data_IF_774015301472
#
_entry.id   IF_774015301472
#
_cell.length_a   1.000
_cell.length_b   1.000
_cell.length_c   1.000
_cell.angle_alpha   90.00
_cell.angle_beta   90.00
_cell.angle_gamma   90.00
#
_symmetry.space_group_name_H-M   'P 1'
#
loop_
_entity.id
_entity.type
_entity.pdbx_description
1 polymer ?
#
# COMPACT_ATOMS: atom_id res chain seq x y z
N UNK A 1 4.85 -4.24 -27.76
CA UNK A 1 4.96 -3.44 -26.54
C UNK A 1 4.88 -4.44 -25.40
N UNK A 2 5.22 -3.83 -24.30
CA UNK A 2 5.27 -5.20 -23.28
C UNK A 2 4.07 -4.73 -21.90
N UNK A 3 3.47 -5.66 -21.70
CA UNK A 3 2.22 -5.51 -20.86
C UNK A 3 2.65 -6.31 -19.83
N UNK A 4 2.85 -5.88 -18.18
CA UNK A 4 3.40 -6.44 -17.06
C UNK A 4 2.24 -7.08 -16.47
N UNK A 5 1.84 -8.53 -16.02
CA UNK A 5 0.95 -9.38 -14.94
C UNK A 5 1.52 -9.81 -13.68
N UNK A 6 1.25 -9.27 -12.74
CA UNK A 6 1.54 -9.94 -11.37
C UNK A 6 0.47 -11.24 -11.03
N UNK A 7 0.97 -12.80 -10.74
CA UNK A 7 0.18 -13.52 -10.22
C UNK A 7 0.61 -13.32 -8.44
N UNK A 8 -0.33 -12.38 -7.80
CA UNK A 8 -0.42 -12.79 -6.03
C UNK A 8 -1.27 -14.42 -6.25
N UNK A 9 -0.19 -15.43 -5.41
CA UNK A 9 -1.20 -16.76 -5.18
C UNK A 9 -0.35 -17.56 -3.80
N UNK A 10 -1.13 -17.99 -3.29
CA UNK A 10 -0.23 -19.13 -1.88
C UNK A 10 0.50 -20.29 -2.61
N UNK A 11 1.71 -20.43 -2.10
CA UNK A 11 2.47 -21.29 -2.75
C UNK A 11 1.94 -22.87 -2.42
N UNK A 12 1.77 -23.03 -0.86
CA UNK A 12 1.15 -24.54 -0.31
C UNK A 12 -0.19 -25.21 -1.55
N UNK A 13 -0.72 -23.88 -1.83
CA UNK A 13 -1.63 -24.39 -2.60
C UNK A 13 -1.37 -24.73 -4.03
N UNK A 14 -0.61 -23.69 -4.80
CA UNK A 14 -0.01 -24.34 -5.85
C UNK A 14 0.90 -25.88 -5.58
N UNK A 15 1.85 -25.97 -4.67
CA UNK A 15 2.39 -26.89 -4.59
C UNK A 15 1.80 -28.23 -4.44
N UNK A 16 0.30 -27.95 -3.45
CA UNK A 16 -0.82 -29.16 -3.33
C UNK A 16 -1.30 -29.37 -4.67
N UNK A 17 -1.48 -28.58 -5.47
CA UNK A 17 -2.51 -28.92 -6.66
C UNK A 17 -1.21 -29.31 -7.97
N UNK A 18 -0.16 -29.33 -7.68
CA UNK A 18 1.19 -30.04 -8.59
C UNK A 18 1.65 -28.71 -9.51
N UNK A 19 1.76 -27.49 -8.71
CA UNK A 19 2.33 -26.18 -9.67
C UNK A 19 1.18 -25.88 -10.72
N UNK A 20 -0.40 -25.71 -10.01
CA UNK A 20 -1.22 -26.15 -11.60
C UNK A 20 -1.35 -24.09 -11.35
N UNK A 21 -1.23 -24.03 -10.52
CA UNK A 21 -1.65 -22.08 -10.77
C UNK A 21 -0.71 -21.41 -11.75
N UNK A 22 1.06 -22.05 -10.89
CA UNK A 22 1.68 -21.43 -11.95
C UNK A 22 2.13 -21.97 -13.21
N UNK A 23 1.44 -22.92 -13.73
CA UNK A 23 1.55 -23.93 -15.13
C UNK A 23 -0.12 -23.03 -15.77
N UNK A 24 -0.68 -22.33 -14.78
CA UNK A 24 -1.89 -22.17 -15.72
C UNK A 24 -1.38 -20.75 -16.01
N UNK A 25 -0.86 -19.58 -15.20
CA UNK A 25 -0.40 -18.63 -15.11
C UNK A 25 0.04 -18.47 -16.82
N UNK A 26 1.46 -19.30 -17.01
CA UNK A 26 2.67 -18.99 -17.78
C UNK A 26 1.61 -19.75 -18.96
N UNK A 27 0.49 -20.62 -19.13
CA UNK A 27 -0.31 -20.47 -20.18
C UNK A 27 -1.09 -19.36 -20.61
N UNK A 28 -1.71 -18.80 -19.87
CA UNK A 28 -2.60 -17.24 -20.15
C UNK A 28 -1.76 -16.23 -20.72
N UNK A 29 -0.04 -16.04 -20.15
CA UNK A 29 1.09 -15.25 -20.71
C UNK A 29 1.56 -15.52 -22.16
N UNK A 30 1.21 -16.90 -22.26
CA UNK A 30 1.45 -17.41 -24.03
C UNK A 30 -0.03 -17.22 -24.65
N UNK A 31 -0.99 -17.47 -24.34
CA UNK A 31 -2.14 -17.33 -24.71
C UNK A 31 -2.29 -15.95 -25.15
N UNK A 32 -2.10 -14.75 -24.03
CA UNK A 32 -2.44 -13.10 -24.72
C UNK A 32 -1.10 -12.83 -25.18
N UNK A 33 -0.20 -13.29 -25.44
CA UNK A 33 0.84 -13.16 -26.31
C UNK A 33 0.79 -13.37 -28.13
N UNK A 34 -0.21 -14.88 -27.74
CA UNK A 34 -0.71 -15.54 -29.35
C UNK A 34 -1.81 -14.20 -29.78
N UNK A 35 -2.71 -13.96 -29.08
CA UNK A 35 -4.17 -12.98 -28.97
C UNK A 35 -3.60 -11.62 -29.78
N UNK A 36 -2.87 -10.86 -28.79
CA UNK A 36 -2.44 -9.55 -28.84
C UNK A 36 -1.19 -9.00 -30.01
N UNK A 37 -0.19 -9.99 -29.80
CA UNK A 37 1.05 -9.94 -30.39
C UNK A 37 1.95 -9.41 -29.66
N UNK A 38 1.77 -8.77 -28.30
CA UNK A 38 2.46 -8.06 -27.43
C UNK A 38 2.85 -9.17 -26.34
N UNK A 39 4.12 -9.00 -25.28
CA UNK A 39 5.02 -9.67 -24.87
C UNK A 39 3.97 -8.96 -23.34
N UNK A 40 3.47 -11.00 -22.38
CA UNK A 40 3.29 -10.71 -21.53
C UNK A 40 4.49 -11.10 -20.31
N UNK A 41 5.26 -9.90 -19.80
CA UNK A 41 6.28 -9.67 -18.53
C UNK A 41 5.08 -10.51 -17.42
N UNK A 42 5.58 -11.82 -17.39
CA UNK A 42 4.67 -12.14 -16.09
C UNK A 42 5.62 -12.56 -14.79
N UNK A 43 5.39 -12.34 -14.10
CA UNK A 43 5.52 -12.19 -12.19
C UNK A 43 4.86 -12.84 -11.48
N UNK A 44 5.51 -14.60 -11.07
CA UNK A 44 4.70 -15.22 -10.16
C UNK A 44 5.69 -15.05 -8.89
N UNK A 45 4.18 -14.52 -7.75
CA UNK A 45 4.83 -14.73 -6.38
C UNK A 45 5.91 -15.76 -5.75
N UNK A 46 6.68 -15.70 -5.22
CA UNK A 46 7.47 -16.44 -4.18
C UNK A 46 7.26 -15.82 -3.10
N UNK A 47 7.31 -17.05 -2.20
CA UNK A 47 6.85 -17.00 -0.94
C UNK A 47 7.67 -16.84 0.02
N UNK A 48 8.65 -15.76 -0.23
CA UNK A 48 9.31 -15.17 0.53
C UNK A 48 9.98 -13.71 0.38
N UNK A 49 10.00 -13.44 2.17
CA UNK A 49 10.39 -12.16 2.44
C UNK A 49 11.81 -11.30 1.85
N UNK A 50 12.12 -12.07 0.51
CA UNK A 50 13.01 -11.89 -0.14
C UNK A 50 12.90 -10.67 -1.25
N UNK A 51 11.72 -9.93 -1.63
CA UNK A 51 11.60 -9.17 -3.36
C UNK A 51 11.74 -7.75 -1.92
N UNK A 52 12.58 -7.38 -1.08
CA UNK A 52 12.57 -6.28 -0.38
C UNK A 52 13.53 -5.30 -1.45
N UNK A 53 12.73 -4.23 -1.33
CA UNK A 53 13.12 -2.82 -2.50
C UNK A 53 12.81 -2.71 -4.00
N UNK A 54 12.89 -4.18 -4.35
CA UNK A 54 12.89 -4.07 -5.87
C UNK A 54 11.29 -4.54 -6.21
N UNK A 55 10.51 -4.33 -5.23
CA UNK A 55 9.43 -4.74 -5.44
C UNK A 55 8.23 -3.72 -5.56
N UNK A 56 8.50 -2.49 -4.44
CA UNK A 56 7.82 -1.86 -4.34
C UNK A 56 8.01 -0.91 -5.84
N UNK A 57 9.04 -0.63 -5.83
CA UNK A 57 9.73 0.40 -7.12
C UNK A 57 9.37 -0.40 -8.77
N UNK A 58 9.24 -1.74 -8.77
CA UNK A 58 8.67 -2.51 -9.85
C UNK A 58 7.27 -2.28 -10.19
N UNK A 59 6.36 -2.25 -8.90
CA UNK A 59 4.57 -2.02 -9.18
C UNK A 59 4.84 -0.72 -8.79
N UNK A 60 5.51 0.37 -8.73
CA UNK A 60 5.37 1.89 -8.86
C UNK A 60 5.75 2.16 -10.44
N UNK A 61 7.10 1.00 -10.90
CA UNK A 61 7.07 1.68 -12.26
C UNK A 61 5.93 0.93 -13.32
N UNK A 62 5.73 -0.52 -12.89
CA UNK A 62 4.64 -1.54 -13.67
C UNK A 62 3.47 -0.53 -13.53
N UNK A 63 2.75 0.02 -12.74
CA UNK A 63 1.38 0.02 -12.48
C UNK A 63 1.18 1.69 -12.91
N UNK A 64 2.16 2.83 -13.10
CA UNK A 64 2.45 3.43 -14.39
C UNK A 64 2.52 2.77 -15.75
N UNK A 65 2.46 1.61 -16.33
CA UNK A 65 2.90 1.09 -17.19
C UNK A 65 1.63 0.17 -18.07
N UNK A 66 0.66 0.18 -17.21
CA UNK A 66 -0.85 -0.81 -18.07
C UNK A 66 -0.35 -2.46 -17.29
N UNK A 67 0.09 -2.40 -16.03
CA UNK A 67 0.24 -3.74 -15.24
C UNK A 67 -1.42 -4.22 -14.97
N UNK A 68 -1.16 -5.55 -15.09
CA UNK A 68 -2.81 -6.78 -14.38
C UNK A 68 -2.01 -6.51 -13.30
N UNK A 69 -3.09 -6.87 -11.76
CA UNK A 69 -2.77 -7.69 -11.11
C UNK A 69 -4.41 -8.90 -11.28
N UNK A 70 -3.35 -9.77 -10.40
CA UNK A 70 -4.20 -11.39 -10.63
C UNK A 70 -3.98 -11.96 -9.50
N UNK A 71 -5.03 -11.64 -8.70
CA UNK A 71 -4.58 -12.33 -6.70
C UNK A 71 -5.80 -13.59 -7.04
N UNK A 72 -5.12 -14.83 -6.89
CA UNK A 72 -5.60 -16.27 -6.75
C UNK A 72 -5.81 -16.46 -5.76
N UNK A 73 -7.54 -16.34 -5.12
CA UNK A 73 -7.99 -16.21 -4.09
C UNK A 73 -8.61 -17.77 -3.78
N UNK A 74 -8.13 -18.12 -2.01
CA UNK A 74 -8.04 -18.76 -1.43
C UNK A 74 -8.28 -19.02 0.17
N UNK A 75 -9.07 -19.70 0.58
CA UNK A 75 -8.85 -19.68 2.23
C UNK A 75 -7.71 -19.77 2.33
N UNK A 76 -6.44 -20.09 2.17
CA UNK A 76 -5.36 -19.88 2.61
C UNK A 76 -4.56 -18.68 2.10
N UNK A 77 -5.10 -18.00 0.95
CA UNK A 77 -4.12 -16.49 0.77
C UNK A 77 -4.59 -15.29 1.17
N UNK A 78 -5.77 -15.52 2.16
CA UNK A 78 -6.51 -14.63 3.44
C UNK A 78 -6.11 -15.04 4.54
N UNK A 79 -5.23 -16.19 4.85
CA UNK A 79 -4.81 -16.32 6.12
C UNK A 79 -3.36 -15.91 6.12
N UNK A 80 -2.50 -15.74 4.74
CA UNK A 80 -1.36 -15.38 4.87
C UNK A 80 -1.09 -13.92 4.72
N UNK A 81 -0.53 -13.14 5.71
CA UNK A 81 -0.28 -12.04 5.74
C UNK A 81 0.23 -11.03 4.88
N UNK A 82 1.45 -12.17 3.96
CA UNK A 82 2.06 -11.33 3.16
C UNK A 82 1.25 -11.37 1.97
N UNK A 83 0.84 -12.48 1.25
CA UNK A 83 -0.48 -12.61 0.32
C UNK A 83 -1.64 -11.09 0.50
N UNK A 84 -2.11 -11.08 1.83
CA UNK A 84 -2.82 -9.88 2.58
C UNK A 84 -2.23 -8.59 1.98
N UNK A 85 -1.25 -8.38 2.44
CA UNK A 85 -0.05 -7.40 1.91
C UNK A 85 -0.04 -6.73 0.60
N UNK A 86 0.27 -7.68 -0.40
CA UNK A 86 0.85 -7.54 -1.35
C UNK A 86 -1.03 -6.77 -2.36
N UNK A 87 -2.00 -7.75 -2.10
CA UNK A 87 -3.50 -7.22 -2.09
C UNK A 87 -3.96 -5.70 -1.65
N UNK A 88 -3.29 -5.51 -0.78
CA UNK A 88 -3.82 -4.11 0.14
C UNK A 88 -2.85 -2.94 -0.55
N UNK A 89 -1.85 -3.35 -0.75
CA UNK A 89 -0.60 -2.56 -1.61
C UNK A 89 -1.38 -2.01 -2.95
N UNK A 90 -1.80 -2.83 -3.75
CA UNK A 90 -1.83 -3.20 -5.03
C UNK A 90 -3.54 -2.17 -5.62
N UNK A 91 -4.24 -2.60 -4.65
CA UNK A 91 -5.97 -1.88 -4.40
C UNK A 91 -5.43 -0.46 -3.97
N UNK A 92 -4.81 0.00 -3.13
CA UNK A 92 -4.53 0.98 -2.85
C UNK A 92 -3.71 1.78 -3.67
N UNK A 93 -2.65 1.21 -4.71
CA UNK A 93 -2.65 1.74 -5.98
C UNK A 93 -3.20 2.09 -6.77
N UNK A 94 -4.27 1.26 -7.23
CA UNK A 94 -5.24 0.96 -8.15
C UNK A 94 -6.29 2.11 -8.00
N UNK A 95 -6.97 1.98 -6.76
CA UNK A 95 -7.61 3.66 -6.23
C UNK A 95 -6.88 4.83 -6.62
N UNK A 96 -5.89 4.84 -6.20
CA UNK A 96 -4.87 6.42 -6.79
C UNK A 96 -4.98 6.69 -8.24
N UNK A 97 -4.73 5.48 -8.77
CA UNK A 97 -4.63 5.99 -10.15
C UNK A 97 -6.00 5.96 -11.10
N UNK A 98 -7.11 5.31 -10.51
CA UNK A 98 -8.79 4.87 -11.26
C UNK A 98 -8.56 3.69 -12.19
N UNK A 99 -7.44 2.84 -11.54
CA UNK A 99 -7.06 1.88 -12.67
C UNK A 99 -7.37 0.73 -11.50
N UNK A 100 -9.05 0.45 -11.09
CA UNK A 100 -9.33 -0.51 -10.47
C UNK A 100 -9.85 -1.76 -11.26
N UNK A 101 -10.24 -1.34 -12.65
CA UNK A 101 -10.24 -2.29 -13.45
C UNK A 101 -9.38 -3.28 -13.89
N UNK A 102 -7.70 -2.92 -13.69
CA UNK A 102 -6.56 -3.79 -13.61
C UNK A 102 -6.59 -5.01 -12.50
N UNK A 103 -7.39 -4.98 -11.45
CA UNK A 103 -7.36 -5.87 -10.64
C UNK A 103 -8.37 -7.12 -11.15
N UNK A 104 -8.06 -7.77 -11.02
CA UNK A 104 -8.74 -9.32 -11.85
C UNK A 104 -8.53 -10.73 -10.75
N UNK A 105 -9.77 -10.34 -10.04
CA UNK A 105 -9.58 -11.78 -9.03
C UNK A 105 -10.02 -12.99 -9.55
N UNK A 106 -9.18 -14.38 -9.35
CA UNK A 106 -9.25 -15.84 -9.65
C UNK A 106 -9.65 -16.56 -8.47
N UNK A 107 -10.73 -16.86 -8.03
CA UNK A 107 -11.49 -17.49 -6.91
C UNK A 107 -11.25 -18.93 -7.35
N UNK A 108 -9.84 -19.48 -6.89
CA UNK A 108 -9.21 -20.83 -7.20
C UNK A 108 -9.97 -22.16 -6.08
N UNK A 109 -10.24 -21.97 -4.99
CA UNK A 109 -10.68 -22.42 -4.10
C UNK A 109 -12.18 -21.40 -3.40
N UNK A 110 -13.20 -22.12 -3.38
CA UNK A 110 -14.21 -21.37 -2.58
C UNK A 110 -13.70 -20.85 -1.61
N UNK A 111 -13.85 -19.27 -1.01
CA UNK A 111 -14.05 -18.97 0.27
C UNK A 111 -14.88 -18.46 0.83
N UNK A 112 -15.41 -19.47 2.09
CA UNK A 112 -16.51 -18.75 2.76
C UNK A 112 -16.76 -17.75 3.13
N UNK A 113 -18.09 -17.33 3.00
CA UNK A 113 -18.40 -15.83 3.89
C UNK A 113 -17.72 -14.57 2.30
N UNK A 114 -17.39 -14.60 1.28
CA UNK A 114 -17.21 -13.94 0.08
C UNK A 114 -18.53 -13.20 -0.28
N UNK A 115 -18.73 -12.00 0.73
CA UNK A 115 -19.36 -11.03 0.43
C UNK A 115 -18.74 -9.72 0.76
N UNK A 116 -19.68 -8.57 -0.08
CA UNK A 116 -19.58 -6.92 0.25
C UNK A 116 -19.71 -6.30 1.52
N UNK A 117 -20.19 -7.76 2.17
CA UNK A 117 -20.81 -7.22 4.21
C UNK A 117 -19.58 -8.06 4.72
N UNK A 118 -18.21 -8.81 4.25
CA UNK A 118 -17.59 -9.63 5.23
C UNK A 118 -16.87 -8.54 6.07
N UNK A 119 -16.79 -9.58 7.36
CA UNK A 119 -16.11 -8.69 8.52
C UNK A 119 -14.82 -8.67 7.99
N UNK A 120 -13.98 -9.16 6.95
CA UNK A 120 -12.65 -8.98 6.17
C UNK A 120 -12.54 -7.99 5.48
N UNK A 121 -12.09 -7.01 5.62
CA UNK A 121 -12.02 -5.95 4.24
C UNK A 121 -11.53 -6.58 3.36
N UNK A 122 -11.08 -7.43 3.22
CA UNK A 122 -10.06 -7.95 2.02
C UNK A 122 -10.88 -8.73 1.52
N UNK A 123 -11.66 -9.78 2.13
CA UNK A 123 -12.50 -10.70 1.13
C UNK A 123 -13.80 -9.56 1.01
N UNK A 124 -14.07 -8.23 1.71
CA UNK A 124 -15.11 -7.84 0.89
C UNK A 124 -14.54 -6.92 -0.08
N UNK A 125 -13.38 -6.67 -0.28
CA UNK A 125 -12.89 -6.06 -1.79
C UNK A 125 -12.42 -7.19 -2.69
N UNK A 126 -12.24 -8.34 -2.44
CA UNK A 126 -12.11 -9.21 -3.70
C UNK A 126 -13.83 -9.36 -4.05
N UNK A 127 -14.82 -9.64 -3.11
CA UNK A 127 -16.01 -9.44 -3.90
C UNK A 127 -16.48 -8.23 -4.52
N UNK A 128 -15.97 -7.03 -4.30
CA UNK A 128 -16.59 -5.75 -4.64
C UNK A 128 -15.68 -5.52 -6.15
N UNK A 129 -14.46 -6.23 -6.61
CA UNK A 129 -14.01 -6.49 -7.85
C UNK A 129 -14.22 -7.74 -8.74
N UNK A 130 -13.64 -7.21 -10.03
CA UNK A 130 -13.84 -7.87 -10.84
C UNK A 130 -13.27 -9.50 -10.62
N UNK A 131 -13.73 -10.46 -10.62
CA UNK A 131 -13.31 -11.98 -10.19
C UNK A 131 -13.54 -12.81 -11.30
N UNK A 132 -13.52 -14.03 -11.06
CA UNK A 132 -13.61 -15.31 -11.86
C UNK A 132 -13.56 -17.00 -10.93
N UNK A 133 -15.00 -17.25 -10.95
CA UNK A 133 -14.51 -18.53 -10.64
C UNK A 133 -14.34 -19.41 -11.25
N UNK A 134 -12.95 -19.60 -10.97
CA UNK A 134 -12.72 -20.90 -11.31
C UNK A 134 -12.03 -22.15 -10.61
N UNK A 135 -13.25 -22.79 -9.80
CA UNK A 135 -12.98 -23.87 -8.78
C UNK A 135 -12.88 -24.71 -9.50
N UNK A 136 -13.30 -25.36 -11.05
CA UNK A 136 -12.83 -26.76 -11.32
C UNK A 136 -11.20 -26.87 -12.17
N UNK A 137 -10.61 -25.46 -12.05
CA UNK A 137 -9.24 -25.51 -12.46
C UNK A 137 -8.17 -26.63 -11.79
N UNK A 138 -8.33 -26.50 -10.59
CA UNK A 138 -7.86 -27.23 -9.87
C UNK A 138 -7.78 -28.86 -9.55
N UNK A 139 -8.80 -29.65 -10.76
CA UNK A 139 -9.24 -30.79 -11.36
C UNK A 139 -9.21 -31.01 -12.98
N UNK A 140 -9.00 -30.30 -13.22
CA UNK A 140 -8.47 -30.17 -14.67
C UNK A 140 -7.07 -30.87 -14.85
N UNK A 141 -6.44 -31.82 -15.81
CA UNK A 141 -5.28 -31.96 -16.08
C UNK A 141 -4.95 -30.64 -17.27
N UNK A 142 -3.60 -30.78 -16.84
CA UNK A 142 -2.83 -29.11 -17.16
C UNK A 142 -2.95 -28.96 -18.86
N UNK A 143 -2.85 -30.34 -19.65
CA UNK A 143 -2.72 -30.78 -21.05
C UNK A 143 -4.03 -30.76 -21.74
N UNK A 144 -5.36 -30.85 -20.69
CA UNK A 144 -6.67 -30.56 -20.81
C UNK A 144 -7.02 -29.61 -21.59
N UNK A 145 -7.74 -30.00 -23.06
CA UNK A 145 -8.94 -28.90 -24.25
C UNK A 145 -8.82 -28.14 -22.62
N UNK A 146 -9.98 -28.75 -21.44
CA UNK A 146 -10.22 -27.44 -20.98
C UNK A 146 -9.45 -26.54 -20.28
N UNK A 147 -8.46 -27.30 -19.87
CA UNK A 147 -7.87 -25.85 -19.46
C UNK A 147 -7.21 -25.06 -19.87
N UNK A 148 -6.80 -25.43 -21.08
CA UNK A 148 -6.11 -24.48 -22.22
C UNK A 148 -7.16 -23.51 -22.51
N UNK A 149 -8.53 -24.19 -22.47
CA UNK A 149 -10.00 -23.08 -23.21
C UNK A 149 -10.14 -21.73 -22.04
N UNK A 150 -10.10 -22.40 -20.75
CA UNK A 150 -10.05 -21.40 -19.61
C UNK A 150 -8.55 -20.68 -19.65
N UNK A 151 -7.88 -20.89 -20.03
CA UNK A 151 -6.81 -19.58 -19.81
C UNK A 151 -6.46 -18.85 -20.97
N UNK A 152 -6.85 -19.64 -22.40
CA UNK A 152 -7.44 -18.53 -23.61
C UNK A 152 -8.45 -17.76 -22.82
N UNK A 153 -9.69 -18.37 -22.46
CA UNK A 153 -10.67 -16.89 -22.79
C UNK A 153 -10.29 -15.93 -21.81
N UNK A 154 -9.56 -16.42 -20.68
CA UNK A 154 -8.71 -15.17 -19.26
C UNK A 154 -7.91 -14.05 -20.06
N UNK A 155 -7.03 -14.76 -20.51
CA UNK A 155 -5.95 -14.26 -21.98
C UNK A 155 -7.20 -13.40 -22.96
N UNK A 156 -7.69 -13.57 -23.22
CA UNK A 156 -8.88 -12.41 -24.17
C UNK A 156 -9.70 -11.41 -23.47
N UNK A 157 -9.84 -11.82 -22.17
CA UNK A 157 -10.32 -10.44 -21.38
C UNK A 157 -9.59 -9.71 -20.76
N UNK A 158 -8.13 -10.27 -20.61
CA UNK A 158 -6.96 -9.06 -20.33
C UNK A 158 -6.87 -8.46 -21.98
N UNK A 159 -6.91 -9.11 -22.67
CA UNK A 159 -6.37 -8.17 -23.89
C UNK A 159 -7.76 -6.89 -24.63
N UNK A 160 -8.79 -7.28 -23.77
CA UNK A 160 -10.20 -6.60 -24.06
C UNK A 160 -10.05 -5.21 -23.45
N UNK A 161 -8.96 -5.87 -21.94
CA UNK A 161 -8.93 -4.67 -20.84
C UNK A 161 -7.49 -4.34 -21.63
N UNK A 162 -7.09 -4.19 -21.90
CA UNK A 162 -6.10 -3.38 -22.75
C UNK A 162 -6.38 -2.57 -23.74
N UNK A 163 -7.22 -3.13 -24.32
CA UNK A 163 -7.28 -2.27 -25.82
C UNK A 163 -8.70 -1.06 -25.32
N UNK A 164 -8.91 -1.43 -24.30
CA UNK A 164 -10.41 -0.26 -23.92
C UNK A 164 -9.98 1.00 -23.42
N UNK A 165 -8.64 1.01 -23.53
CA UNK A 165 -7.79 2.42 -22.85
C UNK A 165 -8.43 3.27 -23.84
N UNK A 166 -8.96 4.42 -23.46
CA UNK A 166 -8.92 5.88 -24.01
C UNK A 166 -8.24 6.18 -24.69
N UNK A 167 -7.74 7.04 -26.16
CA UNK A 167 -6.40 7.16 -26.07
C UNK A 167 -5.95 8.62 -25.73
N UNK A 168 -4.74 7.74 -25.27
CA UNK A 168 -3.71 8.98 -24.44
C UNK A 168 -4.16 10.22 -25.55
N UNK A 169 -4.37 11.23 -24.72
CA UNK A 169 -3.46 12.70 -25.42
C UNK A 169 -2.48 12.74 -25.12
N UNK A 170 -1.81 13.07 -26.67
CA UNK A 170 -0.48 13.26 -26.09
C UNK A 170 0.00 14.56 -25.72
N UNK A 171 0.25 14.79 -24.36
CA UNK A 171 1.02 16.45 -24.47
C UNK A 171 1.57 16.95 -25.66
N UNK A 172 2.06 18.20 -26.55
CA UNK A 172 2.48 18.41 -27.48
C UNK A 172 4.08 18.52 -26.64
N UNK A 173 5.19 17.84 -26.91
CA UNK A 173 6.38 18.13 -26.49
C UNK A 173 7.55 16.83 -26.29
N UNK A 174 6.96 16.44 -27.18
CA UNK A 174 8.32 15.20 -26.72
C UNK A 174 8.59 14.55 -28.38
N UNK A 175 9.01 15.61 -29.29
CA UNK A 175 10.04 15.43 -30.36
C UNK A 175 10.60 14.38 -30.52
N UNK A 176 10.85 13.53 -31.22
CA UNK A 176 11.82 11.91 -31.35
C UNK A 176 12.35 12.83 -32.22
N UNK A 177 14.02 13.13 -32.17
CA UNK A 177 15.11 13.34 -32.58
C UNK A 177 16.10 13.48 -31.56
N UNK A 178 16.84 12.75 -30.94
CA UNK A 178 18.16 13.21 -30.52
C UNK A 178 18.53 11.55 -30.42
N UNK A 179 19.45 11.69 -31.18
CA UNK A 179 20.40 10.42 -31.48
C UNK A 179 21.48 10.92 -31.03
N UNK A 180 21.55 10.53 -29.86
CA UNK A 180 23.22 10.62 -28.74
C UNK A 180 23.57 8.87 -29.12
N UNK A 181 24.84 9.17 -28.61
CA UNK A 181 25.84 7.99 -28.57
C UNK A 181 25.33 6.78 -27.89
N UNK A 182 25.35 5.12 -28.43
CA UNK A 182 24.69 4.25 -28.46
C UNK A 182 25.48 3.75 -27.59
N UNK A 183 25.60 3.51 -26.14
CA UNK A 183 26.28 2.78 -25.14
C UNK A 183 25.89 1.39 -25.14
N UNK A 184 27.07 1.25 -25.51
CA UNK A 184 27.40 -0.48 -26.09
C UNK A 184 27.51 -1.10 -24.01
N UNK A 185 26.55 -1.45 -23.32
CA UNK A 185 27.12 -2.49 -22.01
C UNK A 185 28.34 -3.28 -22.26
N UNK A 186 29.64 -2.86 -21.52
CA UNK A 186 30.88 -3.88 -21.21
C UNK A 186 29.54 -5.54 -20.27
N UNK A 187 30.69 -6.33 -21.26
CA UNK A 187 29.84 -7.61 -20.62
C UNK A 187 30.41 -7.94 -19.04
N UNK A 188 29.74 -8.22 -18.46
CA UNK A 188 29.32 -8.57 -16.88
C UNK A 188 30.80 -8.83 -16.20
N UNK A 189 31.44 -7.84 -15.24
CA UNK A 189 32.57 -8.34 -14.67
C UNK A 189 32.45 -9.67 -14.20
N UNK A 190 32.97 -10.90 -14.13
CA UNK A 190 33.35 -11.66 -13.87
C UNK A 190 34.67 -11.70 -12.50
N UNK A 191 34.54 -11.25 -11.24
CA UNK A 191 35.28 -11.49 -10.36
C UNK A 191 35.03 -10.11 -9.18
N UNK A 192 34.66 -11.03 -7.84
CA UNK A 192 34.88 -10.36 -6.63
C UNK A 192 36.08 -9.43 -6.46
N UNK A 193 36.04 -8.18 -6.80
CA UNK A 193 37.20 -6.93 -5.86
C UNK A 193 36.88 -5.67 -6.03
N UNK A 194 36.77 -4.88 -4.33
CA UNK A 194 36.44 -3.76 -4.72
C UNK A 194 35.09 -2.90 -4.75
N UNK A 195 34.53 -2.70 -3.72
CA UNK A 195 33.49 -1.41 -3.64
C UNK A 195 33.82 -0.25 -3.61
N UNK A 196 33.21 0.62 -4.77
CA UNK A 196 33.78 1.98 -4.95
C UNK A 196 33.88 2.63 -4.19
N UNK A 197 34.36 4.15 -3.79
CA UNK A 197 34.26 5.14 -2.62
C UNK A 197 32.46 5.71 -2.96
N UNK A 198 32.46 5.60 -4.72
CA UNK A 198 31.65 6.85 -4.84
C UNK A 198 30.16 6.09 -3.92
N UNK A 199 29.90 5.22 -3.57
CA UNK A 199 28.47 4.68 -2.59
C UNK A 199 28.53 4.92 -1.59
N UNK A 200 29.49 5.43 -0.83
CA UNK A 200 29.45 5.54 0.63
C UNK A 200 28.69 7.24 0.65
N UNK A 201 29.21 8.25 -0.30
CA UNK A 201 28.61 9.84 -0.25
C UNK A 201 27.48 9.84 -0.37
N UNK A 202 26.41 8.90 -1.45
CA UNK A 202 24.97 8.40 -1.65
C UNK A 202 24.47 8.54 -0.11
N UNK A 203 24.57 7.26 0.30
CA UNK A 203 24.28 7.03 1.89
C UNK A 203 24.40 8.22 2.36
N UNK A 204 25.30 8.70 2.72
CA UNK A 204 25.29 9.78 3.82
C UNK A 204 24.49 11.14 3.31
N UNK A 205 23.92 11.08 2.28
CA UNK A 205 22.85 11.76 1.39
C UNK A 205 21.85 11.77 1.96
N UNK A 206 21.35 9.99 1.66
CA UNK A 206 20.15 9.73 2.36
C UNK A 206 19.97 9.68 3.79
N UNK A 207 20.78 9.22 4.40
CA UNK A 207 21.03 9.54 6.09
C UNK A 207 20.71 11.13 6.30
N UNK A 208 21.26 11.58 5.98
CA UNK A 208 21.10 13.30 6.32
C UNK A 208 19.85 13.75 5.28
N UNK A 209 19.11 13.46 4.75
CA UNK A 209 17.37 13.94 4.43
C UNK A 209 16.91 13.30 5.07
N UNK A 210 17.06 12.15 5.10
CA UNK A 210 15.90 11.83 6.11
C UNK A 210 16.24 12.00 7.36
N UNK A 211 17.09 11.94 8.19
CA UNK A 211 17.42 12.88 9.17
C UNK A 211 16.99 14.05 9.48
N UNK A 212 17.04 15.32 8.73
CA UNK A 212 16.31 16.43 8.30
C UNK A 212 14.67 16.24 8.41
N UNK A 213 14.13 15.36 7.89
CA UNK A 213 12.88 14.85 7.72
C UNK A 213 11.90 14.79 8.43
N UNK A 214 12.43 13.82 9.64
CA UNK A 214 12.00 12.64 11.05
C UNK A 214 11.50 13.57 11.84
N UNK A 215 12.38 14.83 12.19
CA UNK A 215 11.51 15.93 13.25
C UNK A 215 10.42 16.41 13.00
N UNK A 216 10.60 17.23 11.46
CA UNK A 216 9.10 17.58 11.00
C UNK A 216 8.03 16.90 10.48
N UNK A 217 8.76 15.76 10.83
CA UNK A 217 7.32 14.56 10.50
C UNK A 217 6.49 14.36 12.05
N UNK A 218 7.56 13.54 12.47
CA UNK A 218 7.17 13.32 14.09
C UNK A 218 6.46 15.05 14.70
N UNK A 219 6.76 16.28 14.24
CA UNK A 219 5.84 17.56 15.12
C UNK A 219 4.84 17.35 14.54
N UNK A 220 4.41 16.91 13.11
CA UNK A 220 3.23 16.99 12.33
C UNK A 220 2.36 16.16 13.22
N UNK A 221 2.39 14.61 13.40
CA UNK A 221 2.02 13.92 13.93
C UNK A 221 1.66 14.49 15.49
N UNK A 222 2.89 14.86 16.16
CA UNK A 222 2.34 15.41 17.33
C UNK A 222 1.04 16.55 17.91
N UNK A 223 1.68 17.57 16.39
CA UNK A 223 0.18 18.20 16.20
C UNK A 223 -1.10 17.33 15.88
N UNK A 224 -1.37 16.96 15.24
CA UNK A 224 -2.17 16.05 14.52
C UNK A 224 -2.76 15.33 16.14
N UNK A 225 -1.88 14.62 17.33
CA UNK A 225 -2.31 13.64 18.45
C UNK A 225 -3.00 15.16 19.21
N UNK A 226 -2.40 16.62 19.86
CA UNK A 226 -3.08 17.36 20.24
C UNK A 226 -4.45 18.08 19.79
N UNK A 227 -4.61 17.89 18.64
CA UNK A 227 -5.74 18.67 17.77
C UNK A 227 -7.03 17.37 17.71
N UNK A 228 -6.83 15.93 17.77
CA UNK A 228 -7.86 15.03 18.16
C UNK A 228 -8.21 14.92 19.41
N UNK A 229 -7.15 15.25 20.41
CA UNK A 229 -7.27 15.00 21.77
C UNK A 229 -8.70 16.80 22.47
N UNK A 230 -8.14 17.92 21.61
CA UNK A 230 -8.93 18.90 21.62
C UNK A 230 -10.45 18.78 21.21
N UNK A 231 -10.60 18.18 20.39
CA UNK A 231 -11.58 18.00 19.04
C UNK A 231 -12.73 16.96 20.33
N UNK A 232 -12.12 16.00 20.89
CA UNK A 232 -12.28 14.50 21.25
C UNK A 232 -13.11 15.19 22.98
N UNK A 233 -12.17 15.97 23.44
CA UNK A 233 -12.51 16.73 24.82
C UNK A 233 -13.92 17.95 24.72
N UNK A 234 -14.04 18.40 23.71
CA UNK A 234 -15.00 19.07 23.39
C UNK A 234 -16.06 18.57 23.09
N UNK A 235 -16.51 17.35 22.53
CA UNK A 235 -17.15 16.43 22.22
C UNK A 235 -17.52 15.75 23.37
N UNK A 236 -17.01 15.20 23.98
CA UNK A 236 -17.45 14.65 25.50
C UNK A 236 -18.17 15.82 26.64
N UNK A 237 -17.24 16.75 26.87
CA UNK A 237 -18.04 17.96 27.44
C UNK A 237 -19.46 18.36 26.76
N UNK A 238 -20.08 18.06 25.51
CA UNK A 238 -20.53 18.54 24.19
C UNK A 238 -22.01 17.47 25.03
N UNK A 239 -21.69 16.08 25.09
CA UNK A 239 -22.24 14.77 25.41
C UNK A 239 -22.78 15.27 26.76
N UNK A 240 -21.92 15.59 27.96
CA UNK A 240 -22.58 15.93 28.80
C UNK A 240 -23.49 16.65 29.40
N UNK A 241 -23.63 17.84 28.31
CA UNK A 241 -23.89 19.02 28.63
C UNK A 241 -25.77 18.96 28.10
N UNK A 242 -25.81 18.65 27.04
CA UNK A 242 -27.08 17.72 26.26
C UNK A 242 -27.74 16.82 26.93
N UNK A 243 -27.34 16.16 27.84
CA UNK A 243 -28.10 15.36 28.64
C UNK A 243 -28.60 15.98 29.71
N UNK A 244 -27.87 17.26 30.43
CA UNK A 244 -28.36 17.75 31.20
C UNK A 244 -29.34 18.40 31.33
N UNK A 245 -29.85 18.61 29.96
CA UNK A 245 -31.00 20.34 29.60
C UNK A 245 -31.82 19.28 28.67
N UNK A 246 -33.22 19.87 29.29
CA UNK A 246 -34.33 19.50 28.96
C UNK A 246 -35.00 20.27 27.84
N UNK A 247 -34.25 21.54 27.35
CA UNK A 247 -35.28 22.21 26.38
C UNK A 247 -34.43 22.48 25.07
N UNK A 248 -35.30 22.54 24.11
CA UNK A 248 -34.32 22.03 22.62
C UNK A 248 -33.63 23.27 22.20
N UNK A 249 -33.94 24.47 22.30
CA UNK A 249 -33.55 25.95 22.17
C UNK A 249 -32.17 25.67 22.76
N UNK A 250 -32.10 25.43 23.89
CA UNK A 250 -30.88 25.60 24.69
C UNK A 250 -29.89 23.76 23.98
N UNK A 251 -30.67 23.24 24.12
CA UNK A 251 -29.77 22.03 23.07
C UNK A 251 -28.91 22.64 21.60
N UNK A 252 -29.81 23.35 20.55
CA UNK A 252 -29.53 23.44 19.78
C UNK A 252 -28.19 24.68 19.96
N UNK A 253 -28.34 25.83 20.62
CA UNK A 253 -27.54 26.48 20.92
C UNK A 253 -25.88 26.11 21.80
N UNK A 254 -25.94 25.17 22.41
CA UNK A 254 -25.12 24.41 22.54
C UNK A 254 -24.35 23.49 21.52
N UNK A 255 -24.78 22.90 20.32
CA UNK A 255 -24.61 22.06 19.57
C UNK A 255 -23.74 23.09 18.01
N UNK A 256 -24.62 24.05 18.08
CA UNK A 256 -23.73 25.39 17.00
C UNK A 256 -22.35 26.05 17.93
N UNK A 257 -22.56 26.14 19.15
CA UNK A 257 -21.20 26.28 20.05
C UNK A 257 -20.09 25.10 19.82
N UNK A 258 -20.46 23.79 19.55
CA UNK A 258 -19.74 22.83 19.40
C UNK A 258 -19.07 22.65 18.30
N UNK A 259 -19.41 23.12 16.98
CA UNK A 259 -19.40 23.29 15.82
C UNK A 259 -18.15 24.27 15.61
N UNK A 260 -18.49 25.51 16.51
CA UNK A 260 -17.58 26.66 16.52
C UNK A 260 -16.81 26.20 17.61
N UNK A 261 -16.59 25.96 18.25
CA UNK A 261 -15.01 25.40 19.16
C UNK A 261 -14.08 24.49 18.39
N UNK A 262 -15.03 23.30 17.64
CA UNK A 262 -13.99 22.29 17.14
C UNK A 262 -13.76 23.18 15.92
N UNK A 263 -13.89 24.01 15.21
CA UNK A 263 -13.27 24.21 13.44
C UNK A 263 -11.92 24.67 14.00
N UNK A 264 -11.01 25.19 14.44
CA UNK A 264 -9.61 25.64 14.96
C UNK A 264 -9.31 24.33 14.95
N UNK A 265 -9.17 23.34 16.22
CA UNK A 265 -8.61 22.00 16.16
C UNK A 265 -9.15 21.33 14.66
N UNK A 266 -10.64 21.08 14.08
CA UNK A 266 -10.88 20.21 12.73
C UNK A 266 -9.68 21.11 11.86
N UNK A 267 -9.29 22.05 11.79
CA UNK A 267 -8.19 22.78 10.59
C UNK A 267 -6.98 22.22 11.10
N UNK A 268 -6.61 22.21 12.31
CA UNK A 268 -5.64 22.33 12.88
C UNK A 268 -5.31 20.61 12.17
N UNK A 269 -5.82 19.59 12.70
CA UNK A 269 -5.55 18.10 12.49
C UNK A 269 -5.70 17.92 10.74
N UNK A 270 -6.61 18.43 9.94
CA UNK A 270 -6.55 18.53 8.66
C UNK A 270 -4.95 18.73 8.23
N UNK A 271 -4.85 20.30 8.55
CA UNK A 271 -3.42 20.55 7.76
C UNK A 271 -2.13 19.91 8.02
N UNK A 272 -1.96 19.63 9.47
CA UNK A 272 -1.23 18.31 9.54
C UNK A 272 -1.42 17.27 9.60
N UNK A 273 -2.48 16.18 9.60
CA UNK A 273 -2.35 15.16 8.54
C UNK A 273 -2.26 14.87 7.24
N UNK A 274 -2.31 16.53 6.18
CA UNK A 274 -2.05 16.51 5.09
C UNK A 274 -0.22 16.45 4.71
N UNK A 275 0.07 17.31 5.93
CA UNK A 275 1.52 17.64 5.89
C UNK A 275 2.22 16.63 6.18
N UNK A 276 1.65 15.84 7.50
CA UNK A 276 2.32 14.35 8.12
C UNK A 276 2.14 13.67 6.86
N UNK A 277 1.62 13.06 5.83
CA UNK A 277 1.73 11.74 5.04
C UNK A 277 2.27 12.62 4.08
N UNK A 278 2.13 13.74 3.42
CA UNK A 278 3.15 13.93 2.24
C UNK A 278 4.66 13.77 2.67
N UNK A 279 4.97 14.19 3.91
CA UNK A 279 6.07 14.51 4.22
C UNK A 279 6.48 12.91 4.27
N UNK A 280 5.54 11.75 5.29
CA UNK A 280 6.22 10.67 5.09
C UNK A 280 6.31 10.16 3.67
N UNK A 281 5.48 10.36 2.72
CA UNK A 281 5.94 9.48 1.23
C UNK A 281 6.92 10.29 0.65
N UNK A 282 7.17 11.66 1.01
CA UNK A 282 8.30 12.15 0.19
C UNK A 282 9.51 11.72 0.53
N UNK A 283 9.44 11.02 1.74
CA UNK A 283 10.58 10.51 2.64
C UNK A 283 10.99 8.77 2.53
N UNK A 284 9.75 8.14 2.30
CA UNK A 284 9.77 6.89 2.61
C UNK A 284 10.76 6.01 1.70
N UNK A 285 10.66 6.34 0.70
CA UNK A 285 12.11 5.75 -0.32
C UNK A 285 13.22 6.12 0.16
N UNK A 286 13.51 6.99 0.65
CA UNK A 286 15.26 7.21 1.00
C UNK A 286 15.24 6.39 2.61
N UNK A 287 13.94 6.65 3.58
CA UNK A 287 14.28 5.70 4.79
C UNK A 287 14.37 4.60 4.72
N UNK A 288 13.98 3.75 3.34
CA UNK A 288 14.10 2.65 3.37
C UNK A 288 15.31 1.88 2.73
N UNK A 289 15.42 2.56 1.87
CA UNK A 289 16.83 2.62 1.19
C UNK A 289 18.10 2.53 2.62
N UNK A 290 18.18 3.66 3.54
CA UNK A 290 18.88 3.59 4.57
C UNK A 290 18.72 2.71 5.52
N UNK A 291 17.81 1.99 5.45
CA UNK A 291 17.29 0.88 6.60
C UNK A 291 17.52 -0.62 5.97
N UNK A 292 17.85 -0.62 5.05
CA UNK A 292 18.11 -1.91 3.79
C UNK A 292 19.84 -2.06 3.37
N UNK A 293 20.13 -0.77 3.50
CA UNK A 293 21.99 -0.87 3.20
C UNK A 293 22.43 -1.82 3.77
N UNK A 294 23.55 -2.58 3.30
CA UNK A 294 24.35 -3.54 3.53
C UNK A 294 25.05 -3.00 4.53
N UNK A 295 25.12 -3.82 5.88
CA UNK A 295 25.76 -3.67 6.93
C UNK A 295 27.87 -3.60 6.84
N UNK A 296 27.62 -4.36 5.88
CA UNK A 296 28.83 -4.67 5.23
C UNK A 296 30.02 -3.92 4.73
N UNK A 297 29.37 -2.89 4.19
CA UNK A 297 29.85 -1.58 3.24
C UNK A 297 30.56 -0.19 4.09
N UNK A 298 29.85 -0.34 5.27
CA UNK A 298 29.98 0.93 6.48
C UNK A 298 31.84 1.30 7.24
N UNK A 299 31.84 2.31 7.11
CA UNK A 299 33.01 2.71 7.91
C UNK A 299 32.67 3.16 9.12
N UNK A 300 33.64 3.32 9.88
CA UNK A 300 33.30 3.37 11.75
C UNK A 300 32.08 4.82 12.00
N UNK A 301 32.46 5.81 10.67
CA UNK A 301 31.41 7.27 10.87
C UNK A 301 30.48 7.16 10.77
N UNK A 302 30.24 5.93 9.38
CA UNK A 302 28.75 5.73 8.94
C UNK A 302 27.72 5.47 9.75
N UNK A 303 28.09 4.64 10.70
CA UNK A 303 27.42 4.33 11.69
C UNK A 303 26.74 4.87 12.73
N UNK A 304 27.07 6.02 13.02
CA UNK A 304 26.85 7.01 14.26
C UNK A 304 25.67 7.63 13.91
N UNK A 305 25.37 8.64 12.35
CA UNK A 305 24.52 9.37 11.48
C UNK A 305 23.49 7.96 11.32
N UNK A 306 23.48 6.52 10.68
CA UNK A 306 22.27 5.49 11.27
C UNK A 306 22.43 4.93 12.69
N UNK A 307 22.71 5.11 13.33
CA UNK A 307 22.08 5.16 14.62
C UNK A 307 21.54 6.44 15.15
N UNK A 308 21.74 7.52 15.17
CA UNK A 308 20.67 8.71 15.05
C UNK A 308 19.42 8.46 14.64
N UNK A 309 19.47 8.05 13.31
CA UNK A 309 18.53 7.82 12.02
C UNK A 309 17.22 7.08 12.97
N UNK A 310 17.70 5.97 13.10
CA UNK A 310 17.43 4.44 14.09
C UNK A 310 16.76 5.16 15.50
N UNK A 311 17.19 5.75 16.38
CA UNK A 311 16.72 6.31 17.67
C UNK A 311 15.27 7.70 17.16
N UNK A 312 15.63 8.13 16.16
CA UNK A 312 14.79 9.24 15.10
C UNK A 312 13.38 8.16 15.47
N UNK A 313 13.36 7.19 14.45
CA UNK A 313 12.51 6.47 13.90
C UNK A 313 11.64 5.83 14.85
N UNK A 314 12.24 5.22 15.88
CA UNK A 314 12.09 4.90 17.26
C UNK A 314 10.86 5.73 17.80
N UNK A 315 11.29 6.87 18.27
CA UNK A 315 10.57 7.84 18.63
C UNK A 315 9.66 8.15 17.50
N UNK A 316 9.40 8.40 16.41
CA UNK A 316 8.25 8.58 15.65
C UNK A 316 7.39 7.49 15.74
N UNK A 317 7.68 6.09 15.55
CA UNK A 317 7.00 4.58 16.41
C UNK A 317 6.14 5.29 17.20
N UNK A 318 6.64 5.65 18.29
CA UNK A 318 5.96 5.70 19.67
C UNK A 318 4.93 6.98 19.87
N UNK A 319 5.56 7.92 19.01
CA UNK A 319 4.51 9.01 18.31
C UNK A 319 3.14 8.58 17.59
N UNK A 320 3.77 7.55 16.88
CA UNK A 320 2.40 6.95 15.85
C UNK A 320 1.40 5.99 16.91
N UNK A 321 1.96 5.36 18.05
CA UNK A 321 0.93 4.46 18.55
C UNK A 321 0.44 5.47 19.67
N UNK A 322 0.83 6.71 20.20
CA UNK A 322 0.13 7.53 20.75
C UNK A 322 -1.06 8.25 20.28
N UNK A 323 -0.60 8.57 18.89
CA UNK A 323 -1.67 9.06 17.85
C UNK A 323 -3.03 8.06 17.86
N UNK A 324 -2.45 7.20 17.11
CA UNK A 324 -3.57 5.86 16.78
C UNK A 324 -4.77 5.52 18.15
N UNK A 325 -4.48 5.43 19.25
CA UNK A 325 -5.13 5.40 20.93
C UNK A 325 -5.79 6.65 20.17
N UNK A 326 -5.14 8.02 20.37
CA UNK A 326 -6.19 8.96 20.69
C UNK A 326 -7.36 9.49 19.15
N UNK A 327 -6.66 8.61 18.07
CA UNK A 327 -8.05 8.89 17.20
C UNK A 327 -8.75 7.89 17.06
N UNK A 328 -8.64 6.99 17.40
CA UNK A 328 -9.32 5.56 17.71
C UNK A 328 -10.44 6.57 19.24
N UNK A 329 -9.88 7.03 20.05
CA UNK A 329 -10.82 7.00 21.31
C UNK A 329 -11.72 8.68 20.36
N UNK A 330 -11.14 9.49 19.76
CA UNK A 330 -12.20 10.61 19.05
C UNK A 330 -13.00 9.74 18.12
N UNK A 331 -12.77 8.86 16.95
CA UNK A 331 -13.49 7.96 16.34
C UNK A 331 -15.15 7.35 16.97
N UNK A 332 -14.90 6.99 18.43
CA UNK A 332 -15.58 6.33 19.17
C UNK A 332 -16.64 7.24 20.00
N UNK A 333 -15.80 8.46 20.22
CA UNK A 333 -16.96 9.44 21.23
C UNK A 333 -18.04 10.37 20.07
N UNK A 334 -16.85 10.37 18.08
CA UNK A 334 -17.74 10.89 17.20
C UNK A 334 -19.42 10.30 16.94
N UNK A 335 -18.87 8.67 17.22
CA UNK A 335 -20.09 8.11 16.52
C UNK A 335 -21.17 8.05 17.57
N UNK A 336 -21.07 8.19 18.63
CA UNK A 336 -21.73 8.53 20.18
C UNK A 336 -23.06 9.42 19.98
N UNK A 337 -22.19 10.19 19.60
CA UNK A 337 -22.57 12.04 19.45
C UNK A 337 -23.37 12.09 17.82
N UNK A 338 -22.69 11.51 16.54
CA UNK A 338 -23.45 11.63 15.52
C UNK A 338 -24.70 11.22 15.32
N UNK A 339 -25.58 10.63 16.49
CA UNK A 339 -27.05 10.20 16.25
C UNK A 339 -27.76 11.16 17.07
N UNK A 340 -27.39 12.20 17.39
CA UNK A 340 -28.11 13.37 18.32
C UNK A 340 -27.42 14.81 17.26
N UNK A 341 -25.84 15.08 16.81
CA UNK A 341 -25.84 16.09 16.72
C UNK A 341 -25.57 16.61 15.10
N UNK A 342 -26.85 16.43 14.67
CA UNK A 342 -27.03 16.70 12.95
C UNK A 342 -26.45 17.68 12.51
N UNK A 343 -26.04 18.53 13.18
CA UNK A 343 -25.54 19.87 12.36
C UNK A 343 -24.38 20.00 12.27
N UNK A 344 -23.90 18.95 13.47
CA UNK A 344 -21.97 18.69 13.63
C UNK A 344 -21.68 17.88 12.10
N UNK A 345 -21.97 16.91 11.63
CA UNK A 345 -22.41 15.90 10.31
C UNK A 345 -20.68 16.43 9.53
N UNK A 346 -21.33 17.74 9.06
CA UNK A 346 -19.77 17.74 8.53
C UNK A 346 -18.78 18.08 8.80
N UNK A 347 -18.88 18.65 9.88
CA UNK A 347 -17.39 18.53 10.54
C UNK A 347 -16.99 17.23 11.67
N UNK A 348 -17.69 16.72 11.58
CA UNK A 348 -17.81 15.16 11.68
C UNK A 348 -16.79 14.20 10.59
N UNK A 349 -17.19 14.39 9.53
CA UNK A 349 -17.00 14.04 8.16
C UNK A 349 -15.79 14.31 7.62
N UNK A 350 -15.15 15.70 7.97
CA UNK A 350 -14.36 16.39 7.89
C UNK A 350 -13.22 15.92 8.70
N UNK A 351 -13.33 15.57 9.94
CA UNK A 351 -12.45 14.93 11.13
C UNK A 351 -12.37 13.48 10.36
N UNK A 352 -13.49 12.64 10.13
CA UNK A 352 -13.37 11.34 9.31
C UNK A 352 -12.25 11.35 8.35
N UNK A 353 -11.91 12.30 7.40
CA UNK A 353 -11.07 12.21 6.44
C UNK A 353 -9.60 12.76 6.56
N UNK A 354 -9.79 13.67 7.50
CA UNK A 354 -8.41 13.60 8.56
C UNK A 354 -7.84 12.54 8.94
N UNK A 355 -8.51 11.56 9.77
CA UNK A 355 -8.17 10.66 10.96
C UNK A 355 -7.91 9.43 9.66
N UNK A 356 -8.46 9.49 8.25
CA UNK A 356 -7.94 8.08 7.43
C UNK A 356 -6.79 8.80 6.60
N UNK A 357 -6.60 9.88 6.14
CA UNK A 357 -5.64 10.41 5.74
C UNK A 357 -4.23 9.90 6.56
N UNK A 358 -4.12 10.58 7.65
CA UNK A 358 -3.42 10.45 9.41
C UNK A 358 -3.40 8.59 9.26
N UNK A 359 -4.11 7.70 9.01
CA UNK A 359 -3.94 6.51 9.09
C UNK A 359 -3.04 6.13 8.26
N UNK A 360 -2.95 6.61 6.74
CA UNK A 360 -2.81 6.31 5.68
C UNK A 360 -0.89 6.29 5.83
N UNK A 361 -0.36 7.82 6.39
CA UNK A 361 0.99 7.84 6.81
C UNK A 361 1.29 6.99 7.85
N UNK A 362 0.60 6.83 8.91
CA UNK A 362 0.77 5.83 9.90
C UNK A 362 1.35 4.67 9.36
N UNK A 363 0.39 4.42 8.24
CA UNK A 363 0.98 2.88 7.82
C UNK A 363 2.17 2.55 6.97
N UNK A 364 2.95 3.53 6.66
CA UNK A 364 4.23 3.89 5.46
C UNK A 364 4.98 3.57 6.61
N UNK A 365 5.21 4.89 8.37
CA UNK A 365 5.94 4.95 9.11
C UNK A 365 6.08 3.49 9.98
N UNK A 366 4.77 2.16 9.91
CA UNK A 366 5.05 0.99 10.11
C UNK A 366 5.61 -0.18 9.61
N UNK A 367 6.30 0.57 8.19
CA UNK A 367 7.47 -0.48 7.52
C UNK A 367 8.60 0.29 7.97
N UNK A 368 8.55 1.47 8.55
CA UNK A 368 10.39 2.01 8.64
C UNK A 368 10.66 1.14 9.99
N UNK A 369 11.21 -0.40 10.12
CA UNK A 369 11.48 -0.83 10.64
C UNK A 369 12.58 -1.84 10.39
N UNK A 370 14.09 -1.80 11.66
CA UNK A 370 14.77 -2.65 11.24
C UNK A 370 14.18 -4.38 11.55
N UNK A 371 14.92 -5.23 10.45
CA UNK A 371 14.62 -6.32 10.94
C UNK A 371 15.79 -6.57 11.57
N UNK A 372 15.62 -6.91 13.00
CA UNK A 372 16.58 -7.52 13.80
C UNK A 372 16.66 -8.85 12.93
N UNK A 373 18.46 -9.44 12.82
CA UNK A 373 18.59 -10.76 12.08
C UNK A 373 18.01 -11.53 13.24
N UNK A 374 17.28 -12.69 12.49
CA UNK A 374 17.17 -13.47 13.61
C UNK A 374 18.45 -14.28 14.18
N UNK A 375 17.97 -14.26 15.54
CA UNK A 375 19.07 -15.56 16.48
C UNK A 375 19.67 -16.90 15.22
N UNK A 376 18.89 -17.20 14.28
CA UNK A 376 19.06 -18.33 14.01
C UNK A 376 20.15 -19.03 12.93
N UNK A 377 20.72 -18.04 12.78
CA UNK A 377 22.08 -18.52 11.56
C UNK A 377 23.40 -18.55 12.37
N UNK A 378 23.33 -19.07 13.81
CA UNK A 378 24.31 -20.13 15.15
C UNK A 378 24.41 -21.72 14.77
N UNK A 379 23.81 -21.91 13.80
CA UNK A 379 23.71 -23.57 13.66
C UNK A 379 23.50 -23.79 12.09
N UNK A 380 24.71 -23.78 11.27
CA UNK A 380 24.87 -25.31 10.52
C UNK A 380 26.03 -25.22 9.88
#
# INVERSE_FOLDING_TARGET
>A
MTVHAFWSYRHDDDQQDKRRITTFARLVATEFEAISGDEMALFLDRDSLDWGDDWTERIARAVNEAAFFIPVLSPRYFRSEACREEFRAFVAKARQLGTTDRVLGIVYIRIPDMSIDSTDELVAWAARYQHRELLELRWLAADSDNFRRQANALAQELVDLENSRAPRIALPGEDASRTGPVFSLPAAPTTATQIPAIVGDAYLELVATAGEALPTITSHLQRCTVAAKKIRNMIRDYVVAVIQIGNPSAKLAILTRLVDLTGDAEQDLTENAREFTSAVEDVDTGVQAVLHWPISTFQTGDLDGREALVSQLACLNEHSTTARQELAALHQVMDEAATTAKVARNTFRNIETSILKLTDGQMIVDRWKFQTPSEDNETR
#
